data_IF_990103240097
#
_entry.id   IF_990103240097
#
_cell.length_a   1.000
_cell.length_b   1.000
_cell.length_c   1.000
_cell.angle_alpha   90.00
_cell.angle_beta   90.00
_cell.angle_gamma   90.00
#
_symmetry.space_group_name_H-M   'P 1'
#
loop_
_entity.id
_entity.type
_entity.pdbx_description
1 polymer ?
#
# COMPACT_ATOMS: atom_id res chain seq x y z
N UNK A 1 -3.73 10.77 -8.51
CA UNK A 1 -3.99 11.00 -9.61
C UNK A 1 -3.11 11.70 -10.50
N UNK A 2 -2.71 12.81 -10.65
CA UNK A 2 -1.75 13.77 -11.42
C UNK A 2 -0.38 12.84 -11.54
N UNK A 3 -0.04 12.08 -10.38
CA UNK A 3 1.58 11.42 -10.36
C UNK A 3 1.51 10.24 -11.00
N UNK A 4 0.10 9.33 -11.20
CA UNK A 4 0.03 8.36 -12.16
C UNK A 4 0.33 8.73 -14.09
N UNK A 5 -0.75 10.07 -14.15
CA UNK A 5 -0.61 10.56 -15.49
C UNK A 5 0.69 10.71 -15.83
N UNK A 6 1.35 11.38 -15.07
CA UNK A 6 2.93 11.92 -15.51
C UNK A 6 3.70 10.75 -15.46
N UNK A 7 3.50 9.64 -14.99
CA UNK A 7 4.48 8.00 -14.59
C UNK A 7 4.65 7.20 -15.77
N UNK A 8 2.99 7.10 -15.91
CA UNK A 8 2.69 6.02 -16.89
C UNK A 8 2.22 6.50 -18.12
N UNK A 9 1.58 7.85 -18.46
CA UNK A 9 0.87 8.53 -19.37
C UNK A 9 -0.25 8.30 -19.62
N UNK A 10 -1.17 8.18 -20.71
CA UNK A 10 -2.95 8.29 -20.67
C UNK A 10 -3.08 7.03 -20.70
N UNK A 11 -2.31 6.27 -21.23
CA UNK A 11 -2.72 4.62 -21.48
C UNK A 11 -2.63 3.88 -20.14
N UNK A 12 -1.46 4.42 -19.32
CA UNK A 12 -1.52 3.00 -17.91
C UNK A 12 -2.59 3.89 -16.78
N UNK A 13 -2.50 5.35 -16.95
CA UNK A 13 -3.38 5.71 -16.14
C UNK A 13 -4.34 5.31 -16.81
N UNK A 14 -4.93 5.24 -17.68
CA UNK A 14 -6.64 5.07 -17.85
C UNK A 14 -6.87 3.09 -17.47
N UNK A 15 -5.83 2.62 -17.69
CA UNK A 15 -5.90 0.97 -16.99
C UNK A 15 -6.15 1.27 -15.62
N UNK A 16 -5.40 1.52 -15.15
CA UNK A 16 -5.51 2.23 -13.57
C UNK A 16 -6.68 2.97 -13.02
N UNK A 17 -7.19 3.99 -13.68
CA UNK A 17 -8.41 4.86 -13.03
C UNK A 17 -10.03 3.97 -13.90
N UNK A 18 -9.67 3.50 -15.00
CA UNK A 18 -11.11 2.49 -15.44
C UNK A 18 -11.00 1.47 -14.30
N UNK A 19 -9.78 0.55 -13.62
CA UNK A 19 -10.33 -0.22 -12.84
C UNK A 19 -10.78 0.03 -11.41
N UNK A 20 -10.31 1.53 -11.27
CA UNK A 20 -10.76 2.39 -10.03
C UNK A 20 -12.04 2.11 -10.33
N UNK A 21 -12.09 3.05 -11.16
CA UNK A 21 -14.20 3.40 -11.33
C UNK A 21 -14.72 2.08 -11.77
N UNK A 22 -14.64 0.89 -12.33
CA UNK A 22 -15.44 -0.53 -12.21
C UNK A 22 -15.25 -0.61 -11.10
N UNK A 23 -14.11 -1.21 -10.41
CA UNK A 23 -14.33 -1.79 -8.34
C UNK A 23 -15.49 -1.37 -8.20
N UNK A 24 -15.59 0.50 -7.93
CA UNK A 24 -15.82 0.64 -7.42
C UNK A 24 -17.98 0.57 -7.75
N UNK A 25 -18.47 0.56 -9.20
CA UNK A 25 -19.55 0.67 -10.06
C UNK A 25 -19.98 -1.11 -9.81
N UNK A 26 -18.69 -1.76 -9.99
CA UNK A 26 -19.24 -3.37 -8.97
C UNK A 26 -19.45 -3.49 -7.49
N UNK A 27 -19.09 -2.73 -7.26
CA UNK A 27 -19.05 -2.94 -5.58
C UNK A 27 -20.65 -2.13 -5.23
N UNK A 28 -21.16 -1.06 -6.31
CA UNK A 28 -22.51 -0.71 -5.91
C UNK A 28 -23.54 -1.22 -6.00
N UNK A 29 -23.23 -1.97 -7.53
CA UNK A 29 -24.40 -3.04 -8.32
C UNK A 29 -24.16 -4.17 -7.44
N UNK A 30 -23.41 -5.26 -6.93
CA UNK A 30 -23.16 -6.74 -7.17
C UNK A 30 -23.80 -6.31 -5.72
N UNK A 31 -24.45 -7.69 -5.40
CA UNK A 31 -25.10 -7.87 -3.88
C UNK A 31 -23.96 -7.86 -3.39
N UNK A 32 -24.10 -7.17 -1.97
CA UNK A 32 -23.18 -6.83 -1.01
C UNK A 32 -22.65 -8.46 -0.32
N UNK A 33 -23.17 -9.25 -0.09
CA UNK A 33 -22.69 -10.58 0.36
C UNK A 33 -21.45 -10.58 -1.03
N UNK A 34 -21.45 -10.54 -1.78
CA UNK A 34 -20.35 -11.37 -2.78
C UNK A 34 -19.61 -9.91 -3.51
N UNK A 35 -19.60 -9.08 -3.28
CA UNK A 35 -18.59 -7.40 -3.66
C UNK A 35 -17.31 -8.03 -3.58
N UNK A 36 -16.41 -8.46 -2.13
CA UNK A 36 -15.39 -8.26 -2.54
C UNK A 36 -15.19 -9.36 -3.19
N UNK A 37 -15.21 -10.80 -3.28
CA UNK A 37 -14.92 -11.76 -4.29
C UNK A 37 -14.96 -11.42 -5.68
N UNK A 38 -16.18 -10.29 -5.86
CA UNK A 38 -16.16 -9.74 -7.53
C UNK A 38 -15.57 -9.22 -7.74
N UNK A 39 -15.12 -7.96 -7.20
CA UNK A 39 -14.05 -6.42 -7.28
C UNK A 39 -12.49 -7.71 -7.30
N UNK A 40 -12.58 -8.64 -6.27
CA UNK A 40 -10.98 -9.17 -6.56
C UNK A 40 -10.66 -10.04 -7.52
N UNK A 41 -12.32 -11.00 -8.08
CA UNK A 41 -11.83 -11.55 -9.50
C UNK A 41 -11.80 -10.91 -10.57
N UNK A 42 -12.47 -9.92 -10.86
CA UNK A 42 -12.75 -8.60 -11.85
C UNK A 42 -10.98 -7.80 -12.09
N UNK A 43 -10.78 -7.75 -10.75
CA UNK A 43 -9.37 -6.52 -10.71
C UNK A 43 -8.08 -7.68 -10.84
N UNK A 44 -8.24 -8.77 -10.63
CA UNK A 44 -7.05 -9.80 -9.96
C UNK A 44 -6.99 -9.98 -11.69
N UNK A 45 -7.78 -10.75 -12.63
CA UNK A 45 -7.93 -11.19 -14.06
C UNK A 45 -7.30 -10.03 -14.83
N UNK A 46 -8.08 -8.71 -14.45
CA UNK A 46 -7.20 -7.39 -15.26
C UNK A 46 -6.04 -7.52 -15.00
N UNK A 47 -5.47 -7.23 -13.80
CA UNK A 47 -3.89 -6.74 -13.86
C UNK A 47 -3.62 -7.88 -14.27
N UNK A 48 -3.98 -9.57 -14.21
CA UNK A 48 -3.29 -10.46 -14.92
C UNK A 48 -3.06 -10.37 -16.95
N UNK A 49 -4.16 -10.32 -16.87
CA UNK A 49 -4.04 -9.87 -18.24
C UNK A 49 -3.37 -8.62 -18.68
N UNK A 50 -2.84 -7.68 -18.32
CA UNK A 50 -2.00 -6.51 -18.28
C UNK A 50 -0.48 -7.13 -18.59
N UNK A 51 -0.50 -7.57 -17.33
CA UNK A 51 1.05 -8.50 -17.12
C UNK A 51 0.85 -9.59 -18.16
N UNK A 52 0.49 -10.16 -18.95
CA UNK A 52 0.55 -10.92 -20.00
C UNK A 52 0.53 -10.68 -21.39
N UNK A 53 -0.03 -9.39 -21.26
CA UNK A 53 -0.14 -8.26 -22.87
C UNK A 53 1.35 -7.74 -22.32
N UNK A 54 1.10 -6.81 -21.56
CA UNK A 54 2.73 -6.12 -21.54
C UNK A 54 3.63 -6.91 -21.19
N UNK A 55 3.47 -8.42 -21.35
CA UNK A 55 5.12 -8.68 -20.89
C UNK A 55 6.54 -8.34 -20.22
N UNK A 56 5.91 -8.17 -18.27
CA UNK A 56 6.72 -6.98 -18.18
C UNK A 56 8.25 -7.37 -18.42
N UNK A 57 8.48 -8.61 -18.34
CA UNK A 57 10.09 -8.70 -17.83
C UNK A 57 11.16 -8.53 -18.92
N UNK A 58 10.68 -7.83 -20.48
CA UNK A 58 11.80 -7.14 -21.34
C UNK A 58 11.93 -5.78 -21.18
N UNK A 59 10.66 -4.97 -20.62
CA UNK A 59 10.67 -3.28 -20.89
C UNK A 59 11.15 -3.15 -18.95
N UNK A 60 11.09 -4.60 -18.28
CA UNK A 60 11.29 -4.01 -17.01
C UNK A 60 12.99 -4.13 -16.79
N UNK A 61 13.66 -5.18 -17.44
CA UNK A 61 14.99 -5.51 -17.92
C UNK A 61 15.83 -4.46 -18.72
N UNK A 62 14.77 -4.02 -19.31
CA UNK A 62 15.24 -2.69 -20.10
C UNK A 62 15.38 -1.71 -19.07
N UNK A 63 14.80 -1.61 -17.80
CA UNK A 63 14.61 0.06 -16.93
C UNK A 63 13.16 0.90 -17.38
N UNK A 64 12.54 0.17 -18.15
CA UNK A 64 10.97 1.23 -18.36
C UNK A 64 10.41 0.70 -17.44
N UNK A 65 9.31 1.62 -16.52
CA UNK A 65 8.25 1.68 -15.23
C UNK A 65 6.93 0.99 -16.61
N UNK A 66 6.91 0.16 -15.49
CA UNK A 66 5.24 -0.38 -16.42
C UNK A 66 4.20 0.12 -15.17
N UNK A 67 3.22 0.31 -15.66
CA UNK A 67 1.73 1.07 -14.68
C UNK A 67 1.36 -0.44 -13.80
N UNK A 68 1.33 -1.46 -14.38
CA UNK A 68 1.21 -2.93 -14.18
C UNK A 68 1.73 -3.30 -12.34
N UNK A 69 2.89 -2.37 -12.28
CA UNK A 69 3.77 -2.38 -10.85
C UNK A 69 2.45 -1.96 -9.85
N UNK A 70 2.39 -0.37 -10.10
CA UNK A 70 0.98 0.57 -9.01
C UNK A 70 0.22 -0.48 -9.39
N UNK A 71 -0.59 -0.89 -10.19
CA UNK A 71 -1.71 -1.46 -10.63
C UNK A 71 -1.95 -2.94 -9.65
N UNK A 72 -0.94 -3.16 -8.99
CA UNK A 72 -0.80 -4.40 -8.14
C UNK A 72 -1.03 -3.76 -6.57
N UNK A 73 -0.93 -2.95 -6.54
CA UNK A 73 -0.71 -1.86 -5.13
C UNK A 73 -2.69 -1.74 -5.32
N UNK A 74 -2.47 -0.90 -6.76
CA UNK A 74 -4.42 -0.96 -6.72
C UNK A 74 -5.27 -2.22 -6.73
N UNK A 75 -4.76 -3.03 -7.02
CA UNK A 75 -6.05 -4.61 -6.90
C UNK A 75 -6.08 -4.19 -5.27
N UNK A 76 -4.55 -4.66 -5.03
CA UNK A 76 -4.87 -4.46 -2.64
C UNK A 76 -6.16 -3.54 -2.46
N UNK A 77 -5.78 -2.31 -2.96
CA UNK A 77 -6.26 -1.19 -2.23
C UNK A 77 -8.36 -1.76 -2.73
N UNK A 78 -8.44 -2.13 -3.82
CA UNK A 78 -10.04 -2.07 -4.25
C UNK A 78 -10.65 -3.45 -3.91
N UNK A 79 -9.64 -3.78 -3.67
CA UNK A 79 -10.74 -5.25 -3.46
C UNK A 79 -10.62 -5.22 -1.83
N UNK A 80 -9.88 -5.43 -1.04
CA UNK A 80 -9.44 -4.24 0.55
C UNK A 80 -10.92 -3.73 0.94
N UNK A 81 -11.39 -2.31 0.25
CA UNK A 81 -12.79 -1.84 0.28
C UNK A 81 -14.11 -2.80 0.44
N UNK A 82 -14.01 -3.37 -1.33
CA UNK A 82 -15.36 -4.16 -1.35
C UNK A 82 -14.91 -5.88 -0.36
N UNK A 83 -14.29 -6.25 0.19
CA UNK A 83 -14.33 -6.90 1.45
C UNK A 83 -14.62 -6.17 2.80
N UNK A 84 -14.09 -4.92 2.72
CA UNK A 84 -14.64 -3.92 4.08
C UNK A 84 -16.21 -3.80 4.34
N UNK A 85 -16.81 -3.62 2.89
CA UNK A 85 -17.89 -3.61 2.71
C UNK A 85 -18.85 -4.37 2.80
N UNK A 86 -18.54 -5.74 2.13
CA UNK A 86 -19.10 -7.01 2.48
C UNK A 86 -19.11 -7.21 3.71
N UNK A 87 -17.90 -7.19 4.54
CA UNK A 87 -17.99 -7.44 6.31
C UNK A 87 -18.72 -6.39 7.04
N UNK A 88 -19.37 -5.46 6.45
CA UNK A 88 -20.29 -4.58 7.40
C UNK A 88 -21.59 -5.09 7.00
N UNK A 89 -21.82 -6.73 6.72
CA UNK A 89 -23.08 -7.32 7.11
C UNK A 89 -23.00 -7.87 7.78
N UNK A 90 -21.90 -8.37 8.61
CA UNK A 90 -22.04 -9.10 10.33
C UNK A 90 -22.38 -8.46 10.81
N UNK A 91 -22.90 -9.18 11.62
CA UNK A 91 -23.31 -8.48 13.35
C UNK A 91 -22.18 -8.40 13.87
N UNK A 92 -22.07 -6.56 14.69
CA UNK A 92 -20.86 -6.64 15.76
C UNK A 92 -19.89 -7.73 16.74
N UNK A 93 -21.08 -8.29 17.30
CA UNK A 93 -20.98 -9.44 17.77
C UNK A 93 -20.02 -10.93 17.72
N UNK A 94 -20.12 -10.98 16.17
CA UNK A 94 -19.25 -11.93 15.35
C UNK A 94 -18.65 -11.39 14.42
N UNK A 95 -17.68 -10.20 14.38
CA UNK A 95 -16.60 -9.35 13.57
C UNK A 95 -15.21 -9.72 14.69
N UNK A 96 -14.73 -10.14 13.97
CA UNK A 96 -12.90 -10.09 14.30
C UNK A 96 -12.65 -8.87 15.16
N UNK A 97 -11.84 -8.68 15.93
CA UNK A 97 -10.89 -7.82 16.51
C UNK A 97 -10.98 -6.53 14.91
N UNK A 98 -10.08 -7.01 14.21
CA UNK A 98 -9.73 -6.50 13.06
C UNK A 98 -10.96 -5.92 12.21
N UNK A 99 -12.00 -6.90 12.08
CA UNK A 99 -13.64 -6.66 11.17
C UNK A 99 -13.66 -5.19 11.83
N UNK A 100 -13.97 -5.11 13.26
CA UNK A 100 -14.39 -4.24 13.77
C UNK A 100 -14.24 -2.85 13.39
N UNK A 101 -12.42 -2.69 13.45
CA UNK A 101 -11.66 -1.53 12.80
C UNK A 101 -12.22 -1.19 11.55
N UNK A 102 -12.49 -2.17 10.39
CA UNK A 102 -12.14 -2.25 9.23
C UNK A 102 -13.37 -2.24 8.18
N UNK A 103 -14.13 -2.45 9.05
CA UNK A 103 -15.68 -2.98 8.60
C UNK A 103 -16.51 -1.27 7.95
N UNK A 104 -16.90 -1.58 6.80
CA UNK A 104 -17.48 -0.47 6.73
C UNK A 104 -19.18 -0.48 6.34
N UNK A 105 -19.71 0.03 6.69
CA UNK A 105 -21.47 -0.13 7.36
C UNK A 105 -22.17 0.35 5.86
N UNK A 106 -21.61 1.63 5.29
CA UNK A 106 -22.04 2.11 4.13
C UNK A 106 -21.02 1.93 3.25
N UNK A 107 -21.30 2.26 2.16
CA UNK A 107 -20.19 2.50 0.91
C UNK A 107 -19.76 3.63 1.10
N UNK A 108 -18.33 4.08 0.54
CA UNK A 108 -17.97 5.32 0.62
C UNK A 108 -18.32 6.31 -0.42
N UNK A 109 -17.99 7.84 -0.82
CA UNK A 109 -18.35 8.50 -1.74
C UNK A 109 -17.76 7.51 -2.66
N UNK A 110 -17.49 8.41 -3.86
CA UNK A 110 -16.51 7.75 -4.76
C UNK A 110 -15.56 8.94 -4.82
N UNK A 111 -15.40 9.84 -4.03
CA UNK A 111 -14.22 11.30 -4.01
C UNK A 111 -13.59 10.37 -2.85
N UNK A 112 -14.15 9.71 -2.20
CA UNK A 112 -12.95 9.33 -0.74
C UNK A 112 -12.79 8.29 -1.17
N UNK A 113 -13.19 7.29 -2.34
CA UNK A 113 -12.65 5.96 -2.74
C UNK A 113 -11.50 6.38 -3.12
N UNK A 114 -11.87 7.48 -4.11
CA UNK A 114 -10.74 7.82 -5.35
C UNK A 114 -9.66 8.56 -4.46
N UNK A 115 -9.74 9.32 -3.64
CA UNK A 115 -8.70 10.08 -3.04
C UNK A 115 -7.89 8.95 -2.34
N UNK A 116 -8.56 7.87 -1.68
CA UNK A 116 -7.97 6.51 -1.39
C UNK A 116 -7.09 6.16 -2.06
N UNK A 117 -7.80 5.53 -3.29
CA UNK A 117 -7.13 4.92 -4.55
C UNK A 117 -5.89 5.55 -5.24
N UNK A 118 -5.84 6.46 -5.21
CA UNK A 118 -5.05 7.01 -5.68
C UNK A 118 -3.76 8.30 -4.82
N UNK A 119 -4.02 7.90 -3.26
CA UNK A 119 -3.01 8.72 -2.67
C UNK A 119 -1.76 8.40 -2.70
N UNK A 120 -0.90 9.33 -2.80
CA UNK A 120 0.20 9.69 -3.95
C UNK A 120 1.33 8.78 -3.17
N UNK A 121 1.44 8.73 -1.34
CA UNK A 121 1.91 7.93 -0.77
C UNK A 121 1.85 6.50 -0.79
N UNK A 122 0.83 5.95 -1.19
CA UNK A 122 0.54 4.62 -1.31
C UNK A 122 0.32 3.77 -2.68
N UNK A 123 -0.38 4.88 -3.46
CA UNK A 123 -0.53 4.30 -4.98
C UNK A 123 0.40 4.23 -5.62
N UNK A 124 2.16 4.49 -5.60
CA UNK A 124 3.06 3.98 -6.51
C UNK A 124 3.93 2.79 -5.77
N UNK A 125 4.21 3.11 -4.78
CA UNK A 125 5.02 2.16 -4.21
C UNK A 125 5.23 2.16 -2.45
N UNK A 126 3.99 2.61 -2.37
CA UNK A 126 3.54 2.43 -0.26
C UNK A 126 3.11 0.97 -0.40
N UNK A 127 3.06 0.97 0.86
CA UNK A 127 2.26 -0.51 1.64
C UNK A 127 0.62 0.17 1.54
N UNK A 128 -0.32 -0.99 1.60
CA UNK A 128 -1.34 -0.96 1.00
C UNK A 128 -2.29 -0.55 2.40
N UNK A 129 -2.19 0.79 2.51
CA UNK A 129 -3.01 0.87 4.23
C UNK A 129 -4.50 0.77 3.78
N UNK A 130 -5.29 0.40 4.71
CA UNK A 130 -6.67 0.24 4.87
C UNK A 130 -7.53 1.31 4.72
N UNK A 131 -8.68 1.19 4.15
CA UNK A 131 -9.52 2.56 3.85
C UNK A 131 -9.70 2.76 5.22
N UNK A 132 -10.21 2.25 5.87
CA UNK A 132 -10.31 3.17 7.48
C UNK A 132 -9.46 3.98 8.16
N UNK A 133 -7.89 3.80 7.35
CA UNK A 133 -7.01 4.51 8.29
C UNK A 133 -6.97 5.81 7.39
N UNK A 134 -6.65 5.69 6.25
CA UNK A 134 -7.05 6.15 5.51
C UNK A 134 -8.07 7.31 5.28
N UNK A 135 -9.22 7.02 5.44
CA UNK A 135 -10.47 8.09 6.21
C UNK A 135 -10.29 8.43 7.51
N UNK A 136 -9.55 7.95 8.63
CA UNK A 136 -8.93 8.51 9.46
C UNK A 136 -7.95 9.89 9.93
N UNK A 137 -6.92 9.18 9.10
CA UNK A 137 -5.97 10.67 8.32
C UNK A 137 -6.67 11.94 7.71
N UNK A 138 -7.51 11.18 6.43
CA UNK A 138 -7.92 12.37 5.75
C UNK A 138 -8.90 12.96 6.10
N UNK A 139 -9.96 12.35 6.98
CA UNK A 139 -10.50 13.60 7.37
C UNK A 139 -10.51 14.24 9.24
N UNK A 140 -8.99 13.98 9.83
CA UNK A 140 -8.62 14.08 10.86
C UNK A 140 -9.75 13.95 12.11
N UNK A 141 -10.29 12.68 11.62
CA UNK A 141 -11.59 12.10 12.99
C UNK A 141 -11.02 12.43 14.17
N UNK A 142 -9.83 11.79 14.79
CA UNK A 142 -9.41 11.69 15.59
C UNK A 142 -8.49 13.12 16.62
N UNK A 143 -8.40 14.01 15.57
CA UNK A 143 -8.38 15.56 16.08
C UNK A 143 -6.59 15.31 16.26
N UNK A 144 -5.77 14.83 15.87
CA UNK A 144 -4.67 14.44 15.98
C UNK A 144 -3.91 14.86 15.19
N UNK A 145 -4.82 15.84 14.02
CA UNK A 145 -4.23 17.07 12.84
C UNK A 145 -3.05 16.56 11.71
N UNK A 146 -2.86 16.86 11.20
CA UNK A 146 -2.22 17.27 9.85
C UNK A 146 -0.85 17.48 10.13
N UNK A 147 -0.54 18.32 11.25
CA UNK A 147 0.62 18.84 11.99
C UNK A 147 0.64 19.15 13.16
N UNK A 148 -0.07 18.66 14.06
CA UNK A 148 -0.05 18.45 15.38
C UNK A 148 0.94 17.50 16.02
N UNK A 149 2.09 16.94 16.22
CA UNK A 149 3.32 16.45 16.62
C UNK A 149 4.25 17.36 16.28
N UNK A 150 5.04 18.01 17.22
CA UNK A 150 5.95 18.68 16.82
C UNK A 150 7.39 17.68 16.51
N UNK A 151 7.99 18.32 15.71
CA UNK A 151 9.44 17.29 14.84
C UNK A 151 8.80 16.71 13.91
N UNK A 152 7.68 16.50 14.01
CA UNK A 152 7.13 15.54 12.42
C UNK A 152 8.27 16.05 11.23
N UNK A 153 8.45 17.37 10.94
CA UNK A 153 9.43 17.33 9.54
C UNK A 153 10.99 16.90 9.95
N UNK A 154 11.18 16.51 11.07
CA UNK A 154 12.13 16.43 11.56
C UNK A 154 12.59 14.52 10.86
N UNK A 155 11.24 14.06 11.88
CA UNK A 155 11.21 12.91 11.86
C UNK A 155 10.93 11.96 10.38
N UNK A 156 10.55 12.52 9.43
CA UNK A 156 10.48 12.95 7.84
C UNK A 156 11.57 13.00 7.01
N UNK A 157 12.70 13.94 7.69
CA UNK A 157 13.79 14.32 7.35
C UNK A 157 14.81 13.03 7.85
N UNK A 158 14.52 12.94 8.72
CA UNK A 158 15.49 11.61 9.74
C UNK A 158 15.55 9.91 8.90
N UNK A 159 14.15 10.23 8.49
CA UNK A 159 13.20 8.64 7.61
C UNK A 159 14.02 8.76 6.11
N UNK A 160 14.12 10.08 6.14
CA UNK A 160 14.25 10.22 3.83
C UNK A 160 16.16 9.93 4.06
N UNK A 161 16.56 10.46 5.18
CA UNK A 161 18.35 10.09 4.71
C UNK A 161 18.59 8.39 5.47
N UNK A 162 17.85 8.31 6.21
CA UNK A 162 17.81 6.07 6.24
C UNK A 162 17.55 5.89 5.17
N UNK A 163 16.40 6.33 4.29
CA UNK A 163 16.19 5.64 3.40
C UNK A 163 17.41 5.93 1.84
N UNK A 164 18.13 7.36 1.94
CA UNK A 164 18.71 7.26 1.10
C UNK A 164 20.29 6.60 0.96
N UNK A 165 20.35 6.37 2.72
CA UNK A 165 21.50 5.44 3.19
C UNK A 165 21.20 3.87 2.31
N UNK A 166 19.70 3.52 2.11
CA UNK A 166 19.56 2.33 1.11
C UNK A 166 20.06 2.07 0.05
N UNK A 167 19.34 3.19 -0.79
CA UNK A 167 19.75 4.00 -2.10
C UNK A 167 21.46 3.71 -2.24
N UNK A 168 21.99 4.52 -1.44
CA UNK A 168 23.77 4.13 -1.55
C UNK A 168 24.29 3.08 -1.56
N UNK A 169 23.94 2.24 -0.51
CA UNK A 169 23.90 0.88 -0.64
C UNK A 169 23.33 -0.45 -1.52
N UNK A 170 22.49 0.25 -2.34
CA UNK A 170 21.80 -0.45 -3.91
C UNK A 170 22.84 -0.32 -4.96
N UNK A 171 23.52 1.18 -4.79
CA UNK A 171 24.32 1.88 -5.95
C UNK A 171 25.66 0.87 -6.18
N UNK A 172 26.34 1.34 -4.69
CA UNK A 172 27.37 0.53 -4.63
C UNK A 172 27.48 -0.71 -4.56
N UNK A 173 26.66 -1.47 -3.96
CA UNK A 173 26.26 -3.29 -4.35
C UNK A 173 26.34 -3.60 -5.39
N UNK A 174 25.68 -2.99 -6.43
CA UNK A 174 25.04 -3.12 -8.01
C UNK A 174 26.73 -3.27 -8.72
N UNK A 175 27.21 -2.46 -8.58
CA UNK A 175 28.62 -2.10 -9.01
C UNK A 175 29.56 -3.45 -8.40
N UNK A 176 29.75 -3.48 -7.03
CA UNK A 176 30.41 -4.75 -6.85
C UNK A 176 29.99 -6.29 -7.32
N UNK A 177 28.48 -6.18 -6.74
CA UNK A 177 28.06 -7.57 -7.18
C UNK A 177 27.16 -7.37 -8.19
N UNK A 178 26.91 -7.38 -9.36
CA UNK A 178 25.91 -7.27 -10.23
C UNK A 178 25.46 -8.74 -10.26
N UNK A 179 24.13 -8.13 -10.42
CA UNK A 179 23.28 -9.83 -11.14
C UNK A 179 23.91 -10.35 -12.65
N UNK A 180 24.15 -9.82 -13.41
CA UNK A 180 25.14 -10.80 -14.33
C UNK A 180 26.41 -11.08 -13.62
N UNK A 181 26.27 -11.26 -13.05
CA UNK A 181 27.67 -12.55 -12.71
C UNK A 181 27.04 -13.88 -12.28
N UNK A 182 25.98 -13.69 -11.91
CA UNK A 182 24.61 -15.24 -12.10
C UNK A 182 24.78 -16.39 -13.75
N UNK A 183 25.46 -15.36 -14.74
CA UNK A 183 25.56 -16.18 -15.66
C UNK A 183 27.01 -16.14 -16.25
N UNK A 184 28.40 -15.70 -15.57
CA UNK A 184 29.04 -15.30 -16.28
C UNK A 184 29.78 -16.63 -16.10
N UNK A 185 30.60 -16.57 -17.05
CA UNK A 185 31.43 -17.80 -17.43
C UNK A 185 32.55 -18.47 -15.74
N UNK A 186 33.03 -17.11 -15.16
CA UNK A 186 33.53 -17.18 -13.63
C UNK A 186 32.32 -17.68 -12.76
N UNK A 187 31.63 -17.53 -12.67
CA UNK A 187 30.73 -18.12 -11.85
C UNK A 187 30.67 -19.80 -12.12
N UNK A 188 30.71 -20.20 -13.24
CA UNK A 188 30.53 -21.82 -13.51
C UNK A 188 32.61 -22.59 -13.71
N UNK A 189 33.33 -21.77 -14.09
CA UNK A 189 34.51 -22.75 -13.88
C UNK A 189 35.58 -22.08 -12.83
N UNK A 190 35.14 -20.81 -12.36
CA UNK A 190 36.22 -20.14 -10.94
C UNK A 190 35.89 -20.29 -9.55
N UNK A 191 34.42 -19.71 -9.16
CA UNK A 191 34.04 -19.97 -8.11
C UNK A 191 33.66 -20.97 -7.20
N UNK A 192 34.01 -21.22 -5.84
CA UNK A 192 33.65 -22.28 -5.03
C UNK A 192 32.30 -21.89 -4.43
N UNK A 193 31.75 -23.29 -3.87
CA UNK A 193 30.72 -22.96 -3.27
C UNK A 193 30.00 -21.91 -2.63
N UNK A 194 31.09 -21.80 -1.92
CA UNK A 194 30.76 -20.68 -0.49
C UNK A 194 31.05 -19.14 -1.24
N UNK A 195 31.72 -19.24 -1.82
CA UNK A 195 31.64 -17.83 -2.21
C UNK A 195 30.32 -17.82 -3.57
N UNK A 196 30.31 -18.39 -4.05
CA UNK A 196 28.50 -18.32 -4.97
C UNK A 196 27.38 -17.95 -3.61
N UNK A 197 27.22 -18.99 -2.59
CA UNK A 197 26.16 -18.58 -1.68
C UNK A 197 26.48 -17.49 -1.09
N UNK A 198 27.97 -16.51 -1.17
CA UNK A 198 28.15 -15.39 -0.54
C UNK A 198 27.45 -14.20 -0.91
N UNK A 199 28.20 -14.46 -2.50
CA UNK A 199 27.90 -13.51 -3.61
C UNK A 199 26.24 -13.28 -3.94
N UNK A 200 25.45 -14.94 -4.07
CA UNK A 200 23.73 -14.49 -4.14
C UNK A 200 23.42 -14.25 -2.86
N UNK A 201 23.63 -14.06 -1.43
CA UNK A 201 22.79 -13.99 -0.74
C UNK A 201 23.66 -11.99 -0.38
N UNK A 202 24.50 -11.61 -1.14
CA UNK A 202 24.97 -9.91 -1.34
C UNK A 202 24.20 -9.69 -2.27
N UNK A 203 23.76 -10.30 -3.59
CA UNK A 203 23.04 -9.84 -4.88
C UNK A 203 21.39 -9.79 -3.90
N UNK A 204 21.05 -10.59 -3.24
CA UNK A 204 19.77 -11.01 -2.56
C UNK A 204 19.68 -9.19 -1.83
N UNK A 205 20.60 -9.48 -0.94
CA UNK A 205 20.33 -8.19 0.18
C UNK A 205 20.52 -6.64 -0.73
N UNK A 206 21.54 -6.22 -1.68
CA UNK A 206 21.24 -5.16 -2.44
C UNK A 206 19.68 -4.80 -3.12
N UNK A 207 19.21 -6.23 -3.81
CA UNK A 207 18.01 -6.38 -4.05
C UNK A 207 16.67 -6.22 -3.80
N UNK A 208 16.75 -5.73 -2.19
CA UNK A 208 15.82 -5.68 -1.34
C UNK A 208 16.05 -4.06 -0.96
N UNK A 209 17.69 -3.59 -1.05
CA UNK A 209 17.62 -2.03 -0.47
C UNK A 209 17.05 -1.08 -1.58
N UNK A 210 16.57 -1.41 -2.73
CA UNK A 210 16.24 -1.04 -3.62
C UNK A 210 14.97 -0.58 -2.91
N UNK A 211 13.94 -1.52 -2.92
CA UNK A 211 12.64 -1.78 -2.54
C UNK A 211 12.45 -0.94 -1.14
N UNK A 212 13.58 -0.94 -0.06
CA UNK A 212 13.54 -0.06 0.99
C UNK A 212 13.51 1.21 0.86
N UNK A 213 14.40 1.54 -0.14
CA UNK A 213 14.65 3.04 -0.38
C UNK A 213 13.06 3.77 -0.80
N UNK A 214 12.26 2.65 -1.97
CA UNK A 214 11.40 3.28 -2.82
C UNK A 214 10.02 2.97 -1.67
N UNK A 215 10.09 1.93 -0.74
CA UNK A 215 8.83 2.14 0.36
C UNK A 215 8.89 3.32 1.18
N UNK A 216 10.70 2.99 1.68
CA UNK A 216 10.70 3.92 2.72
C UNK A 216 10.09 5.91 2.18
N UNK A 217 10.29 6.52 1.05
CA UNK A 217 10.21 7.52 0.18
C UNK A 217 8.10 7.80 0.74
N UNK A 218 7.61 6.55 0.15
CA UNK A 218 6.17 6.20 0.25
C UNK A 218 5.69 6.87 1.75
N UNK A 219 6.68 5.89 2.87
CA UNK A 219 6.35 6.40 5.06
C UNK A 219 6.76 8.08 4.91
N UNK A 220 7.74 8.37 4.24
CA UNK A 220 8.60 9.73 4.39
C UNK A 220 7.49 10.57 3.51
N UNK A 221 6.79 10.61 2.61
CA UNK A 221 5.59 11.16 2.23
C UNK A 221 4.22 11.31 3.05
N UNK A 222 3.96 10.40 3.66
CA UNK A 222 2.77 9.77 4.65
C UNK A 222 3.54 11.37 5.88
N UNK A 223 4.64 10.71 6.17
CA UNK A 223 4.92 11.35 7.68
C UNK A 223 5.17 12.82 7.06
N UNK A 224 5.83 13.58 6.39
CA UNK A 224 5.75 14.84 5.42
C UNK A 224 4.07 15.34 5.83
N UNK A 225 3.00 14.87 4.97
CA UNK A 225 1.83 15.31 4.66
C UNK A 225 0.78 14.96 6.09
N UNK A 226 1.50 14.75 7.16
CA UNK A 226 1.26 14.97 8.63
C UNK A 226 0.79 13.20 9.27
N UNK A 227 0.65 12.39 8.56
CA UNK A 227 -0.03 11.05 9.09
C UNK A 227 0.75 10.45 9.99
N UNK A 228 -0.05 10.44 11.20
CA UNK A 228 0.34 9.33 12.02
C UNK A 228 0.33 7.84 12.04
N UNK A 229 0.04 7.48 10.32
CA UNK A 229 0.08 6.16 10.19
C UNK A 229 1.58 6.06 9.80
N UNK A 230 2.34 5.41 10.75
CA UNK A 230 3.50 4.88 10.96
C UNK A 230 2.91 3.27 10.47
N UNK A 231 3.67 2.65 9.02
CA UNK A 231 3.08 1.77 8.69
C UNK A 231 4.15 0.42 9.81
N UNK A 232 3.76 -0.41 9.70
CA UNK A 232 4.18 -1.34 10.88
C UNK A 232 5.30 -2.08 10.36
N UNK A 233 6.97 -1.36 10.83
CA UNK A 233 8.21 -2.05 10.34
C UNK A 233 8.11 -3.52 11.64
N UNK A 234 7.76 -3.02 12.89
CA UNK A 234 7.70 -3.89 13.83
C UNK A 234 5.60 -4.33 14.00
N UNK A 235 5.77 -5.24 13.70
CA UNK A 235 4.70 -6.17 14.08
C UNK A 235 3.17 -5.26 14.25
N UNK A 236 2.40 -6.30 14.97
CA UNK A 236 0.67 -5.29 15.04
C UNK A 236 0.77 -4.73 16.61
N UNK A 237 1.15 -3.81 16.58
CA UNK A 237 0.91 -2.61 17.27
C UNK A 237 -0.26 -2.46 18.01
N UNK A 238 -0.54 -4.51 18.61
CA UNK A 238 -2.49 -3.82 19.67
C UNK A 238 -1.85 -3.02 20.98
N UNK A 239 -1.91 -1.58 20.26
CA UNK A 239 -2.03 -0.69 21.64
C UNK A 239 -3.81 -0.63 21.35
N UNK A 240 -4.19 -0.88 22.13
CA UNK A 240 -5.79 -0.42 22.13
C UNK A 240 -5.88 1.07 22.29
N UNK A 241 -6.89 1.20 21.13
CA UNK A 241 -7.72 2.73 20.96
C UNK A 241 -8.64 2.61 21.96
N UNK A 242 -8.17 3.43 23.32
CA UNK A 242 -8.82 3.40 24.31
C UNK A 242 -10.20 4.03 23.87
N UNK A 243 -11.09 3.00 23.82
CA UNK A 243 -12.65 3.38 23.76
C UNK A 243 -13.02 4.54 23.76
N UNK A 244 -13.60 5.45 22.75
CA UNK A 244 -14.34 6.73 23.13
C UNK A 244 -15.53 6.17 24.70
N UNK A 245 -15.21 6.52 25.93
CA UNK A 245 -16.33 6.84 27.16
C UNK A 245 -17.70 6.97 26.11
N UNK A 246 -18.42 6.41 26.02
CA UNK A 246 -19.53 6.76 25.64
C UNK A 246 -20.29 8.00 26.60
N UNK A 247 -20.48 8.95 25.90
CA UNK A 247 -21.23 9.98 26.94
C UNK A 247 -22.20 9.15 27.81
N UNK A 248 -22.10 9.94 29.31
CA UNK A 248 -23.55 9.29 30.22
C UNK A 248 -24.43 9.50 29.90
N UNK A 249 -25.56 8.61 30.14
CA UNK A 249 -27.11 8.52 30.12
C UNK A 249 -26.99 9.28 30.84
N UNK A 250 -27.95 10.35 30.76
CA UNK A 250 -28.64 10.85 31.42
C UNK A 250 -29.86 10.37 31.55
N UNK A 251 -29.85 9.54 33.14
CA UNK A 251 -30.87 9.04 34.31
C UNK A 251 -32.22 9.23 33.51
N UNK A 252 -32.98 8.33 33.14
CA UNK A 252 -34.75 8.68 33.33
C UNK A 252 -35.07 7.90 34.87
N UNK A 253 -35.10 9.14 35.44
CA UNK A 253 -35.44 9.01 36.85
C UNK A 253 -37.07 8.40 36.59
N UNK A 254 -37.42 7.68 37.12
CA UNK A 254 -38.75 7.37 37.25
C UNK A 254 -39.35 7.92 38.48
N UNK A 255 -40.54 8.75 38.21
CA UNK A 255 -41.23 8.91 39.01
C UNK A 255 -42.85 9.23 38.45
N UNK A 256 -43.46 8.24 39.01
CA UNK A 256 -45.11 7.72 39.54
C UNK A 256 -45.85 7.81 38.43
#
# INVERSE_FOLDING_TARGET
>A
MVLCYCGYGLSGFGHMFGLALASFVITKIIPRKHAGFAVFGVSFAHLTTCHVLNASGASWNAGNIDFTGSQMVLVLKVSGVAFNYMDGLLAYQDMSAWQKQAHLKDLPSLLEFMGYVFDPSTVLVGPAIDFWEYLEFAQDRAGKGLTKQPGFMLRALQNFLGNLLCLALNLVGSSRFPVSLIGSPEWYSEFTLWYKLFVLYAIALQSRMKYYFVWGLGHTSMIASGSPLTPPLHGPSFAPLTTPTAPADPGFTNHT
#
